data_IF_728521359344
#
_entry.id   IF_728521359344
#
_cell.length_a   1.000
_cell.length_b   1.000
_cell.length_c   1.000
_cell.angle_alpha   90.00
_cell.angle_beta   90.00
_cell.angle_gamma   90.00
#
_symmetry.space_group_name_H-M   'P 1'
#
loop_
_entity.id
_entity.type
_entity.pdbx_description
1 polymer ?
#
# COMPACT_ATOMS: atom_id res chain seq x y z
N UNK A 1 0.50 -4.54 -23.09
CA UNK A 1 0.53 -5.12 -21.63
C UNK A 1 1.97 -4.13 -20.79
N UNK A 2 2.73 -4.65 -21.00
CA UNK A 2 4.35 -4.27 -20.16
C UNK A 2 4.38 -2.27 -20.61
N UNK A 3 4.86 -2.43 -21.72
CA UNK A 3 4.77 -0.59 -21.94
C UNK A 3 3.69 -0.31 -21.04
N UNK A 4 2.37 -0.23 -21.45
CA UNK A 4 1.34 0.54 -20.77
C UNK A 4 1.39 0.40 -18.94
N UNK A 5 1.88 -0.94 -18.58
CA UNK A 5 2.53 -1.34 -16.77
C UNK A 5 3.92 0.23 -16.76
N UNK A 6 4.67 -0.24 -17.80
CA UNK A 6 5.75 1.16 -17.61
C UNK A 6 4.97 3.06 -17.29
N UNK A 7 4.28 3.35 -18.74
CA UNK A 7 3.73 4.46 -18.48
C UNK A 7 2.99 4.61 -17.82
N UNK A 8 2.21 4.04 -17.00
CA UNK A 8 1.36 4.54 -15.89
C UNK A 8 2.33 4.70 -14.76
N UNK A 9 3.42 3.72 -14.70
CA UNK A 9 3.65 3.74 -13.76
C UNK A 9 4.78 5.17 -13.66
N UNK A 10 5.46 5.56 -14.96
CA UNK A 10 6.26 6.92 -15.19
C UNK A 10 5.22 8.15 -15.24
N UNK A 11 4.25 8.31 -15.43
CA UNK A 11 3.24 9.04 -15.81
C UNK A 11 2.38 9.46 -14.25
N UNK A 12 2.84 8.68 -13.33
CA UNK A 12 1.70 8.79 -11.72
C UNK A 12 3.22 9.09 -10.60
N UNK A 13 4.27 9.89 -11.57
CA UNK A 13 5.36 10.59 -10.55
C UNK A 13 4.73 11.80 -9.44
N UNK A 14 5.11 11.33 -7.98
CA UNK A 14 5.13 12.35 -7.22
C UNK A 14 3.44 11.60 -6.50
N UNK A 15 2.89 10.81 -6.77
CA UNK A 15 1.78 9.65 -6.08
C UNK A 15 2.70 8.93 -4.82
N UNK A 16 1.95 8.71 -3.84
CA UNK A 16 2.19 7.08 -3.17
C UNK A 16 2.52 6.21 -3.77
N UNK A 17 3.64 5.71 -3.56
CA UNK A 17 4.21 4.34 -3.95
C UNK A 17 3.09 2.97 -4.62
N UNK A 18 2.70 2.84 -3.51
CA UNK A 18 1.53 2.23 -3.76
C UNK A 18 0.13 2.08 -4.76
N UNK A 19 -0.14 4.00 -4.84
CA UNK A 19 -0.81 4.25 -5.44
C UNK A 19 -0.31 4.03 -7.33
N UNK A 20 0.88 4.45 -7.24
CA UNK A 20 1.63 4.12 -8.71
C UNK A 20 1.54 2.99 -9.34
N UNK A 21 1.73 1.80 -8.41
CA UNK A 21 2.05 0.36 -8.27
C UNK A 21 0.62 0.17 -8.85
N UNK A 22 -0.31 0.66 -8.28
CA UNK A 22 -1.96 -0.12 -8.38
C UNK A 22 -2.25 0.44 -9.86
N UNK A 23 -1.77 2.06 -10.23
CA UNK A 23 -2.59 2.18 -11.53
C UNK A 23 -1.74 1.91 -12.57
N UNK A 24 -0.21 1.51 -12.53
CA UNK A 24 0.46 0.33 -13.27
C UNK A 24 -0.55 -0.88 -13.24
N UNK A 25 -0.43 -1.53 -12.48
CA UNK A 25 -0.86 -2.97 -12.53
C UNK A 25 -2.36 -3.01 -13.30
N UNK A 26 -3.22 -1.64 -13.24
CA UNK A 26 -4.50 -1.69 -13.73
C UNK A 26 -3.97 -1.09 -15.33
N UNK A 27 -2.97 -0.53 -15.74
CA UNK A 27 -2.97 -0.35 -17.12
C UNK A 27 -2.32 -1.63 -17.82
N UNK A 28 -1.69 -2.67 -17.22
CA UNK A 28 -1.28 -3.62 -17.76
C UNK A 28 -2.78 -4.36 -18.24
N UNK A 29 -3.35 -5.02 -17.24
CA UNK A 29 -4.23 -5.38 -17.42
C UNK A 29 -5.73 -4.77 -18.49
N UNK A 30 -6.19 -3.79 -18.86
CA UNK A 30 -6.32 -3.28 -19.31
C UNK A 30 -5.95 -3.21 -20.88
N UNK A 31 -4.45 -3.52 -21.12
CA UNK A 31 -3.70 -3.74 -22.86
C UNK A 31 -3.49 -5.48 -22.60
N UNK A 32 -4.79 -5.85 -21.85
CA UNK A 32 -4.73 -7.54 -22.18
C UNK A 32 -4.15 -8.27 -20.97
N UNK A 33 -3.68 -8.33 -20.05
CA UNK A 33 -3.27 -9.02 -18.72
C UNK A 33 -2.53 -10.41 -19.37
N UNK A 34 -2.23 -10.82 -18.31
CA UNK A 34 -1.74 -12.48 -18.18
C UNK A 34 -2.95 -13.06 -19.10
N UNK A 35 -2.66 -13.57 -19.88
CA UNK A 35 -3.48 -14.66 -20.79
C UNK A 35 -3.97 -15.87 -20.23
N UNK A 36 -3.13 -16.46 -19.04
CA UNK A 36 -4.09 -17.41 -18.20
C UNK A 36 -5.02 -17.05 -17.52
N UNK A 37 -5.74 -15.79 -17.54
CA UNK A 37 -6.49 -15.16 -16.44
C UNK A 37 -6.22 -14.40 -15.41
N UNK A 38 -7.06 -13.41 -14.50
CA UNK A 38 -6.23 -13.33 -13.39
C UNK A 38 -7.53 -13.62 -12.34
N UNK A 39 -6.56 -14.81 -11.30
CA UNK A 39 -6.52 -15.70 -9.85
C UNK A 39 -6.50 -14.86 -8.72
N UNK A 40 -5.13 -13.95 -8.86
CA UNK A 40 -4.55 -13.61 -7.50
C UNK A 40 -3.84 -12.26 -8.15
N UNK A 41 -3.62 -11.29 -6.56
CA UNK A 41 -2.92 -10.16 -7.08
C UNK A 41 -2.25 -10.20 -5.75
N UNK A 42 -1.27 -8.90 -5.63
CA UNK A 42 -0.66 -8.69 -4.37
C UNK A 42 0.36 -7.26 -4.75
N UNK A 43 0.40 -6.64 -3.34
CA UNK A 43 0.94 -5.48 -3.37
C UNK A 43 1.72 -5.46 -2.14
N UNK A 44 2.99 -4.78 -1.94
CA UNK A 44 4.32 -5.44 -1.38
C UNK A 44 5.08 -3.97 -1.64
N UNK A 45 5.12 -2.59 -0.89
CA UNK A 45 5.64 -1.92 -0.17
C UNK A 45 6.92 -1.88 0.78
N UNK A 46 8.01 -1.62 0.91
CA UNK A 46 8.94 -2.01 1.87
C UNK A 46 9.85 -0.82 1.46
N UNK A 47 9.98 -0.02 2.94
CA UNK A 47 11.14 0.87 3.10
C UNK A 47 12.78 0.31 3.61
N UNK A 48 13.27 0.65 4.72
CA UNK A 48 14.50 0.61 5.16
C UNK A 48 14.22 -0.40 7.13
N UNK A 49 13.00 -0.08 6.80
CA UNK A 49 12.29 -0.99 8.25
C UNK A 49 12.59 -2.77 8.19
N UNK A 50 12.64 -3.21 9.36
CA UNK A 50 12.55 -4.83 9.25
C UNK A 50 11.21 -4.71 9.08
N UNK A 51 10.10 -4.37 8.64
CA UNK A 51 8.76 -5.07 8.14
C UNK A 51 8.35 -3.98 6.98
N UNK A 52 7.16 -4.44 5.87
CA UNK A 52 7.57 -4.02 5.25
C UNK A 52 5.86 -2.71 5.34
N UNK A 53 5.90 -1.61 4.73
CA UNK A 53 5.07 -0.45 4.57
C UNK A 53 3.64 -0.73 4.59
N UNK A 54 3.64 -1.78 3.52
CA UNK A 54 2.11 -2.25 3.17
C UNK A 54 2.98 -3.99 2.36
N UNK A 55 1.71 -4.53 3.07
CA UNK A 55 1.56 -5.92 2.45
C UNK A 55 0.35 -6.55 2.34
N UNK A 56 -0.47 -6.51 1.43
CA UNK A 56 -1.52 -6.88 0.68
C UNK A 56 -1.53 -8.14 -0.38
N UNK A 57 -2.20 -8.76 -0.10
CA UNK A 57 -2.55 -10.33 -1.21
C UNK A 57 -4.02 -10.70 -1.30
N UNK A 58 -4.28 -10.74 -2.19
CA UNK A 58 -5.31 -11.46 -2.87
C UNK A 58 -5.51 -12.87 -3.72
N UNK A 59 -5.07 -13.48 -2.42
CA UNK A 59 -4.84 -15.04 -3.17
C UNK A 59 -5.78 -15.93 -4.04
N UNK A 60 -7.08 -15.80 -4.07
CA UNK A 60 -8.10 -16.07 -5.03
C UNK A 60 -9.29 -15.12 -5.18
N UNK A 61 -9.43 -15.17 -5.96
CA UNK A 61 -10.75 -13.70 -6.70
C UNK A 61 -10.42 -13.58 -7.89
N UNK A 62 -12.31 -13.89 -8.69
CA UNK A 62 -12.54 -13.26 -9.70
C UNK A 62 -12.08 -11.86 -10.37
N UNK A 63 -12.15 -11.15 -9.44
CA UNK A 63 -11.35 -9.93 -9.91
C UNK A 63 -10.11 -9.32 -8.80
N UNK A 64 -9.01 -9.89 -8.91
CA UNK A 64 -8.37 -9.91 -8.00
C UNK A 64 -7.89 -8.15 -7.61
N UNK A 65 -7.66 -7.69 -8.92
CA UNK A 65 -7.06 -6.36 -8.96
C UNK A 65 -7.77 -5.37 -8.15
N UNK A 66 -9.71 -5.42 -8.93
CA UNK A 66 -10.39 -5.02 -7.99
C UNK A 66 -10.45 -4.89 -6.54
N UNK A 67 -10.54 -5.87 -6.07
CA UNK A 67 -10.54 -6.41 -4.57
C UNK A 67 -8.83 -5.73 -3.92
N UNK A 68 -7.72 -6.23 -4.70
CA UNK A 68 -6.31 -5.45 -3.96
C UNK A 68 -6.86 -3.62 -3.84
N UNK A 69 -7.40 -3.02 -5.11
CA UNK A 69 -7.94 -1.93 -4.54
C UNK A 69 -8.49 -1.44 -3.47
N UNK A 70 -9.53 -2.59 -3.60
CA UNK A 70 -10.71 -2.25 -2.43
C UNK A 70 -9.60 -2.52 -0.69
N UNK A 71 -8.80 -3.34 -0.65
CA UNK A 71 -8.02 -3.83 0.99
C UNK A 71 -7.18 -2.80 0.78
N UNK A 72 -6.18 -1.95 -0.49
CA UNK A 72 -5.24 -1.01 -0.24
C UNK A 72 -6.18 0.48 0.43
N UNK A 73 -7.47 0.74 0.21
CA UNK A 73 -8.41 1.32 0.28
C UNK A 73 -8.66 1.76 1.77
N UNK A 74 -9.01 0.08 2.31
CA UNK A 74 -9.40 0.24 3.47
C UNK A 74 -8.02 0.01 4.72
N UNK A 75 -6.86 -0.59 3.75
CA UNK A 75 -5.48 -0.33 4.61
C UNK A 75 -5.21 1.43 4.82
N UNK A 76 -5.07 2.59 4.33
CA UNK A 76 -5.18 3.75 4.59
C UNK A 76 -5.81 3.84 5.63
N UNK A 77 -6.54 3.40 6.51
CA UNK A 77 -7.54 3.64 7.31
C UNK A 77 -6.45 3.05 8.62
N UNK A 78 -7.12 2.36 9.55
CA UNK A 78 -6.47 2.17 10.64
C UNK A 78 -5.27 1.57 10.63
N UNK A 79 -4.17 1.08 9.71
CA UNK A 79 -3.20 0.55 9.50
C UNK A 79 -2.63 1.45 9.24
N UNK A 80 -2.21 1.92 7.91
CA UNK A 80 -1.23 3.10 8.09
C UNK A 80 -0.93 3.79 8.80
N UNK A 81 -1.84 4.24 10.28
CA UNK A 81 -1.52 5.42 11.21
C UNK A 81 -0.98 4.23 12.26
N UNK A 82 -1.36 3.11 12.56
CA UNK A 82 -0.93 1.93 13.60
C UNK A 82 0.85 2.14 13.13
N UNK A 83 0.65 1.70 11.70
CA UNK A 83 2.31 1.88 11.14
C UNK A 83 3.50 3.07 11.81
N UNK A 84 3.01 3.57 11.76
CA UNK A 84 3.74 4.84 12.59
C UNK A 84 4.40 5.01 13.66
N UNK A 85 3.47 4.47 14.14
CA UNK A 85 3.59 3.87 16.05
C UNK A 85 4.92 2.34 16.20
N UNK A 86 4.86 1.83 15.02
CA UNK A 86 5.60 0.27 15.63
C UNK A 86 7.17 1.13 15.18
N UNK A 87 8.16 -0.17 15.87
CA UNK A 87 9.49 -0.13 16.17
C UNK A 87 10.32 -0.27 14.82
N UNK A 88 10.91 0.59 14.24
CA UNK A 88 11.39 0.95 13.53
C UNK A 88 12.48 2.27 12.89
N UNK A 89 11.93 3.07 12.12
CA UNK A 89 12.46 4.55 11.75
C UNK A 89 11.54 5.57 11.38
N UNK A 90 11.93 6.98 11.70
CA UNK A 90 10.96 7.95 12.26
C UNK A 90 11.04 8.65 10.45
N UNK A 91 9.94 9.40 10.51
CA UNK A 91 9.81 10.11 9.36
C UNK A 91 11.23 10.65 9.03
N UNK A 92 12.07 10.99 9.60
CA UNK A 92 14.18 11.43 9.32
C UNK A 92 14.77 9.90 9.35
N UNK A 93 14.49 9.01 8.84
CA UNK A 93 14.97 7.85 9.52
C UNK A 93 15.95 7.41 10.07
N UNK A 94 15.93 7.69 11.62
CA UNK A 94 16.36 7.73 13.00
C UNK A 94 15.38 6.33 13.63
N UNK A 95 16.47 5.46 14.12
CA UNK A 95 15.88 4.28 15.06
C UNK A 95 14.54 4.73 16.14
N UNK A 96 13.43 4.14 15.76
CA UNK A 96 12.34 4.08 16.98
C UNK A 96 11.97 3.14 17.92
N UNK A 97 11.82 3.29 18.86
CA UNK A 97 11.43 2.02 19.32
C UNK A 97 10.24 1.94 19.23
N UNK A 98 9.16 2.73 18.97
CA UNK A 98 7.68 2.06 19.01
C UNK A 98 7.29 2.64 19.75
N UNK A 99 5.76 3.17 19.82
CA UNK A 99 5.12 4.06 21.22
C UNK A 99 3.59 3.18 21.49
N UNK A 100 4.57 2.77 22.49
CA UNK A 100 3.43 1.50 23.48
C UNK A 100 2.47 2.43 24.42
N UNK A 101 2.31 3.65 24.30
CA UNK A 101 2.11 4.40 25.49
C UNK A 101 0.54 4.57 24.73
N UNK A 102 -0.80 4.06 25.37
CA UNK A 102 -2.16 3.87 24.39
C UNK A 102 -2.53 5.62 24.51
N UNK A 103 -2.53 6.80 25.43
CA UNK A 103 -2.95 7.46 25.51
C UNK A 103 -2.32 8.32 24.15
N UNK A 104 -1.28 8.23 23.93
CA UNK A 104 -0.08 8.32 22.76
C UNK A 104 -1.17 8.29 21.56
N UNK A 105 -1.47 6.90 21.36
CA UNK A 105 -1.78 6.20 20.19
C UNK A 105 -3.16 6.64 19.67
N UNK A 106 -4.01 6.78 20.86
CA UNK A 106 -5.60 7.15 21.02
C UNK A 106 -5.95 8.61 20.23
N UNK A 107 -5.05 9.32 21.07
CA UNK A 107 -4.73 10.62 20.23
C UNK A 107 -4.20 11.08 18.82
N UNK A 108 -3.16 10.19 18.49
CA UNK A 108 -2.97 10.16 17.49
C UNK A 108 -4.12 9.87 15.90
N UNK A 109 -4.30 8.88 16.57
CA UNK A 109 -5.38 8.25 15.48
C UNK A 109 -7.17 9.25 15.52
N UNK A 110 -7.43 9.77 16.56
CA UNK A 110 -8.03 10.51 16.64
C UNK A 110 -7.85 11.79 15.91
N UNK A 111 -6.47 12.37 16.05
CA UNK A 111 -6.47 13.56 15.21
C UNK A 111 -6.43 13.01 13.48
N UNK A 112 -5.91 11.81 13.40
CA UNK A 112 -5.98 11.36 11.57
C UNK A 112 -7.36 11.01 11.55
N UNK A 113 -8.31 10.55 12.10
CA UNK A 113 -9.47 10.26 11.47
C UNK A 113 -10.18 11.97 11.58
N UNK A 114 -10.12 12.97 12.17
CA UNK A 114 -10.63 13.67 12.16
C UNK A 114 -10.45 15.09 11.30
N UNK A 115 -9.28 14.56 10.23
CA UNK A 115 -9.01 15.46 9.58
C UNK A 115 -9.50 14.92 7.89
#
# INVERSE_FOLDING_TARGET
>A
MVEATRDAFLATAGQPMAERLLLALEAGQAEGGDKRGRQSAALLVASRDPYPDLDIRVDDHPDPLAELRRLHAVSRGHFALFRRFMAGHDENGREHPGVFDRAVLNAAIEKAQGA
#
